data_IF_167979669355
#
_entry.id   IF_167979669355
#
_cell.length_a   1.000
_cell.length_b   1.000
_cell.length_c   1.000
_cell.angle_alpha   90.00
_cell.angle_beta   90.00
_cell.angle_gamma   90.00
#
_symmetry.space_group_name_H-M   'P 1'
#
loop_
_entity.id
_entity.type
_entity.pdbx_description
1 polymer ?
#
# COMPACT_ATOMS: atom_id res chain seq x y z
N UNK A 1 33.16 12.17 5.64
CA UNK A 1 32.05 12.17 4.50
C UNK A 1 31.44 13.72 3.92
N UNK A 2 31.42 13.77 2.98
CA UNK A 2 30.31 15.18 2.20
C UNK A 2 29.08 14.54 2.58
N UNK A 3 28.69 15.40 3.68
CA UNK A 3 27.11 15.14 3.95
C UNK A 3 26.35 15.40 2.86
N UNK A 4 27.12 16.58 2.34
CA UNK A 4 25.94 17.26 1.71
C UNK A 4 25.43 16.85 0.44
N UNK A 5 26.23 15.48 0.21
CA UNK A 5 25.52 15.07 -1.06
C UNK A 5 24.09 13.96 -0.41
N UNK A 6 24.19 13.72 1.23
CA UNK A 6 22.72 12.79 1.19
C UNK A 6 21.30 13.81 1.01
N UNK A 7 21.61 15.63 0.77
CA UNK A 7 20.22 16.15 0.38
C UNK A 7 20.18 17.02 -1.01
N UNK A 8 21.14 16.40 -1.52
CA UNK A 8 21.28 17.26 -3.28
C UNK A 8 19.82 16.63 -3.62
N UNK A 9 18.94 17.50 -3.98
CA UNK A 9 17.87 16.60 -4.97
C UNK A 9 18.42 16.30 -6.12
N UNK A 10 17.30 15.05 -6.38
CA UNK A 10 18.28 14.20 -7.70
C UNK A 10 17.02 15.47 -9.09
N UNK A 11 18.38 15.68 -9.75
CA UNK A 11 18.23 16.14 -11.20
C UNK A 11 17.08 14.90 -12.11
N UNK A 12 16.06 15.74 -12.50
CA UNK A 12 15.01 15.12 -13.53
C UNK A 12 14.15 14.37 -12.68
N UNK A 13 14.20 14.52 -11.38
CA UNK A 13 12.77 13.96 -10.91
C UNK A 13 11.71 14.83 -10.13
N UNK A 14 10.57 14.28 -10.24
CA UNK A 14 9.56 15.10 -10.58
C UNK A 14 8.96 15.97 -8.61
N UNK A 15 9.60 15.45 -7.65
CA UNK A 15 9.31 16.16 -6.61
C UNK A 15 11.05 16.33 -6.37
N UNK A 16 11.75 16.75 -6.85
CA UNK A 16 13.17 16.82 -6.81
C UNK A 16 13.06 18.27 -6.00
N UNK A 17 13.58 18.91 -5.26
CA UNK A 17 13.42 20.01 -4.16
C UNK A 17 12.18 19.90 -3.19
N UNK A 18 11.83 19.23 -3.19
CA UNK A 18 10.31 18.63 -2.15
C UNK A 18 11.12 18.51 -0.98
N UNK A 19 11.06 19.00 0.25
CA UNK A 19 11.19 18.47 1.58
C UNK A 19 9.81 18.28 2.68
N UNK A 20 9.87 17.19 3.39
CA UNK A 20 9.16 16.47 3.58
C UNK A 20 9.48 16.35 5.00
N UNK A 21 8.98 16.65 6.19
CA UNK A 21 8.79 16.05 7.70
C UNK A 21 7.85 14.90 8.15
N UNK A 22 8.72 13.73 8.19
CA UNK A 22 7.53 12.43 8.39
C UNK A 22 7.34 11.86 9.78
N UNK A 23 6.45 12.29 9.87
CA UNK A 23 5.85 12.04 11.58
C UNK A 23 4.81 11.32 11.50
N UNK A 24 4.30 10.47 10.49
CA UNK A 24 3.40 9.38 10.29
C UNK A 24 4.20 8.20 10.69
N UNK A 25 3.06 7.37 11.51
CA UNK A 25 3.27 5.65 11.75
C UNK A 25 2.50 4.82 10.91
N UNK A 26 2.93 3.59 10.81
CA UNK A 26 2.78 1.89 10.65
C UNK A 26 2.47 2.63 9.07
N UNK A 27 0.81 2.40 8.50
CA UNK A 27 1.02 2.19 6.72
C UNK A 27 0.76 3.40 6.42
N UNK A 28 -0.07 4.26 6.06
CA UNK A 28 -0.67 4.97 5.12
C UNK A 28 0.61 6.07 4.93
N UNK A 29 0.53 6.88 6.13
CA UNK A 29 1.40 7.78 5.75
C UNK A 29 2.55 7.89 5.73
N UNK A 30 3.39 6.59 5.96
CA UNK A 30 4.97 6.33 5.53
C UNK A 30 5.07 5.91 4.05
N UNK A 31 3.69 4.99 3.58
CA UNK A 31 3.62 5.04 2.11
C UNK A 31 3.68 6.12 1.22
N UNK A 32 2.85 7.05 1.47
CA UNK A 32 2.76 8.23 0.68
C UNK A 32 4.39 8.66 0.76
N UNK A 33 4.49 9.38 1.89
CA UNK A 33 5.58 9.68 2.20
C UNK A 33 7.03 9.08 1.26
N UNK A 34 6.87 7.79 1.56
CA UNK A 34 8.11 6.56 0.92
C UNK A 34 7.77 7.43 -0.91
N UNK A 35 6.58 7.19 -1.38
CA UNK A 35 6.58 7.53 -3.06
C UNK A 35 7.13 8.97 -3.45
N UNK A 36 6.73 10.13 -2.52
CA UNK A 36 7.50 11.01 -2.57
C UNK A 36 8.99 11.15 -2.59
N UNK A 37 9.72 10.09 -1.73
CA UNK A 37 10.81 10.09 -1.76
C UNK A 37 11.53 9.00 -2.32
N UNK A 38 10.64 8.39 -3.64
CA UNK A 38 10.93 7.44 -4.60
C UNK A 38 10.86 7.82 -5.75
N UNK A 39 10.29 9.32 -5.93
CA UNK A 39 10.25 10.05 -7.05
C UNK A 39 11.12 11.71 -6.63
N UNK A 40 12.06 11.69 -5.82
CA UNK A 40 13.03 12.41 -5.62
C UNK A 40 12.81 13.52 -4.77
N UNK A 41 11.70 13.29 -3.60
CA UNK A 41 11.78 14.42 -2.53
C UNK A 41 12.60 13.95 -1.13
N UNK A 42 13.46 14.70 -0.77
CA UNK A 42 14.06 14.75 0.68
C UNK A 42 12.91 14.71 1.85
N UNK A 43 12.92 13.57 2.05
CA UNK A 43 11.92 12.99 3.33
C UNK A 43 12.86 12.79 4.62
N UNK A 44 12.25 13.46 5.51
CA UNK A 44 13.23 13.08 6.90
C UNK A 44 12.30 12.28 7.66
N UNK A 45 12.64 10.89 8.10
CA UNK A 45 11.66 10.33 8.58
C UNK A 45 11.65 10.38 10.19
N UNK A 46 11.21 10.87 11.09
CA UNK A 46 11.61 11.44 12.51
C UNK A 46 10.64 10.26 13.45
N UNK A 47 11.17 9.68 14.10
CA UNK A 47 11.41 8.17 15.26
C UNK A 47 12.05 8.73 16.45
N UNK A 48 11.52 7.77 17.31
CA UNK A 48 12.18 7.92 18.35
C UNK A 48 12.56 6.11 19.67
N UNK A 49 13.55 6.15 19.82
CA UNK A 49 13.99 4.70 20.55
C UNK A 49 12.87 4.37 21.61
N UNK A 50 12.58 5.40 22.31
CA UNK A 50 11.56 5.42 23.37
C UNK A 50 9.82 5.36 23.42
N UNK A 51 9.45 5.05 22.12
CA UNK A 51 8.36 5.09 21.57
C UNK A 51 8.74 4.78 19.85
N UNK A 52 9.66 3.65 19.41
CA UNK A 52 9.42 3.14 18.14
C UNK A 52 7.96 3.06 17.00
N UNK A 53 7.99 3.20 15.75
CA UNK A 53 7.36 2.82 15.36
C UNK A 53 6.60 1.04 15.04
N UNK A 54 5.05 1.17 15.84
CA UNK A 54 5.11 -0.50 15.37
C UNK A 54 5.21 -1.17 14.33
N UNK A 55 5.65 -0.79 13.06
CA UNK A 55 6.57 -1.32 12.09
C UNK A 55 8.10 -2.40 12.42
N UNK A 56 8.67 -1.25 13.27
CA UNK A 56 9.91 -1.90 13.67
C UNK A 56 9.52 -3.01 14.00
N UNK A 57 8.48 -3.49 15.10
CA UNK A 57 8.29 -4.28 15.76
C UNK A 57 7.57 -5.17 15.43
N UNK A 58 6.97 -5.19 13.74
CA UNK A 58 6.41 -6.14 13.53
C UNK A 58 6.65 -6.77 12.50
N UNK A 59 6.85 -8.47 12.27
CA UNK A 59 6.90 -9.52 11.49
C UNK A 59 6.85 -9.05 9.96
N UNK A 60 7.42 -9.49 8.92
CA UNK A 60 8.95 -10.28 9.27
C UNK A 60 10.02 -9.62 9.19
N UNK A 61 10.89 -10.41 10.39
CA UNK A 61 12.03 -10.39 11.05
C UNK A 61 13.32 -10.96 9.64
N UNK A 62 14.17 -10.15 9.74
CA UNK A 62 15.78 -11.02 8.82
C UNK A 62 15.73 -12.18 9.76
N UNK A 63 16.34 -13.13 9.10
CA UNK A 63 16.40 -14.53 10.12
C UNK A 63 15.27 -14.56 10.96
N UNK A 64 14.22 -14.02 11.22
CA UNK A 64 13.04 -14.42 12.18
C UNK A 64 13.67 -13.75 13.21
N UNK A 65 14.84 -12.85 13.69
CA UNK A 65 15.17 -12.76 14.73
C UNK A 65 14.57 -10.91 14.81
N UNK A 66 13.53 -10.58 15.93
CA UNK A 66 13.33 -9.35 16.45
C UNK A 66 14.05 -8.68 16.55
N UNK A 67 13.85 -7.21 16.25
CA UNK A 67 15.52 -6.08 16.13
C UNK A 67 14.40 -5.05 15.96
N UNK A 68 14.86 -3.73 16.34
CA UNK A 68 14.27 -2.49 16.17
C UNK A 68 14.22 -2.16 14.12
N UNK A 69 15.71 -2.68 13.47
CA UNK A 69 16.19 -2.59 12.34
C UNK A 69 16.67 -3.74 11.41
N UNK A 70 15.85 -4.83 12.09
CA UNK A 70 15.36 -6.34 10.90
C UNK A 70 13.90 -6.56 10.84
N UNK A 71 12.98 -5.76 10.92
CA UNK A 71 11.47 -5.57 9.90
C UNK A 71 12.09 -5.43 9.16
N UNK A 72 11.27 -5.52 7.83
CA UNK A 72 11.26 -5.81 6.21
C UNK A 72 9.97 -4.96 6.72
N UNK A 73 9.03 -4.60 7.06
CA UNK A 73 8.02 -3.59 6.92
C UNK A 73 8.65 -2.01 6.93
N UNK A 74 9.35 -2.34 8.63
CA UNK A 74 10.44 -0.61 8.86
C UNK A 74 11.29 -0.53 7.90
N UNK A 75 11.85 -1.39 7.03
CA UNK A 75 12.61 -0.89 6.09
C UNK A 75 12.09 -0.89 4.65
N UNK A 76 10.92 -1.41 4.02
CA UNK A 76 9.76 -1.43 2.89
C UNK A 76 9.43 0.49 2.57
N UNK A 77 8.82 0.49 3.71
CA UNK A 77 7.82 1.24 3.81
C UNK A 77 8.68 3.11 4.01
N UNK A 78 10.29 3.04 4.09
CA UNK A 78 10.87 3.93 4.44
C UNK A 78 11.33 3.62 3.41
N UNK A 79 11.91 2.85 2.24
CA UNK A 79 13.02 3.09 1.31
C UNK A 79 12.93 4.46 1.14
N UNK A 80 14.58 4.94 0.58
CA UNK A 80 14.75 6.26 -0.19
C UNK A 80 14.63 7.75 0.99
N UNK A 81 14.35 7.31 1.94
CA UNK A 81 14.08 8.14 3.46
C UNK A 81 15.32 8.65 3.75
N UNK A 82 15.30 9.24 5.27
CA UNK A 82 16.64 9.25 5.75
C UNK A 82 16.05 9.65 7.52
N UNK A 83 16.58 9.07 8.16
CA UNK A 83 15.92 8.70 9.25
C UNK A 83 16.26 9.46 10.34
N UNK A 84 15.89 10.47 11.24
CA UNK A 84 15.89 11.09 12.51
C UNK A 84 15.40 10.19 13.25
N UNK A 85 16.09 9.99 14.46
CA UNK A 85 15.58 10.26 15.88
C UNK A 85 15.61 11.28 16.77
N UNK A 86 14.46 11.74 17.13
CA UNK A 86 13.68 12.69 17.74
C UNK A 86 12.96 12.98 19.07
N UNK A 87 13.14 12.83 19.90
CA UNK A 87 12.06 12.17 21.77
C UNK A 87 11.12 13.62 21.49
N UNK A 88 10.23 13.76 20.43
CA UNK A 88 9.46 14.84 21.09
C UNK A 88 8.69 15.12 22.30
N UNK A 89 8.46 14.04 23.31
CA UNK A 89 8.42 14.30 24.68
C UNK A 89 9.09 15.40 24.96
N UNK A 90 10.57 15.99 24.53
CA UNK A 90 11.51 16.45 25.18
C UNK A 90 10.81 17.93 24.66
N UNK A 91 10.94 18.87 25.24
CA UNK A 91 10.64 20.48 24.78
C UNK A 91 11.55 21.01 24.00
N UNK A 92 12.94 20.77 23.99
CA UNK A 92 14.15 20.77 22.91
C UNK A 92 13.83 20.26 21.81
N UNK A 93 13.72 19.02 21.63
CA UNK A 93 12.81 18.07 20.57
C UNK A 93 11.68 18.98 19.67
N UNK A 94 11.14 18.90 20.44
CA UNK A 94 9.97 20.12 20.03
C UNK A 94 10.25 21.44 19.26
N UNK A 95 11.23 22.07 19.50
CA UNK A 95 11.94 22.56 19.07
C UNK A 95 12.73 23.13 17.60
N UNK A 96 13.19 21.69 17.79
CA UNK A 96 14.22 21.33 16.39
C UNK A 96 12.75 20.98 15.57
N UNK A 97 12.32 20.33 16.11
CA UNK A 97 11.05 19.97 15.19
C UNK A 97 10.06 21.38 14.49
N UNK A 98 10.21 21.94 14.87
CA UNK A 98 9.43 23.68 14.46
C UNK A 98 10.58 23.77 13.25
N UNK A 99 11.84 23.89 13.78
CA UNK A 99 12.77 24.50 12.76
C UNK A 99 13.23 23.62 11.49
N UNK A 100 12.80 22.07 11.59
CA UNK A 100 12.50 21.26 10.54
C UNK A 100 11.47 21.63 10.04
N UNK A 101 10.10 22.11 10.31
CA UNK A 101 8.85 22.48 9.80
C UNK A 101 9.09 23.59 8.83
N UNK A 102 10.05 24.53 9.27
CA UNK A 102 10.54 25.61 8.66
C UNK A 102 11.08 25.47 7.69
N UNK A 103 12.24 24.36 7.08
CA UNK A 103 12.65 24.01 6.30
C UNK A 103 11.66 23.37 5.35
N UNK A 104 10.75 22.83 5.56
CA UNK A 104 10.16 21.54 5.40
C UNK A 104 8.78 22.17 4.12
N UNK A 105 8.23 21.88 2.93
CA UNK A 105 7.18 21.91 2.28
C UNK A 105 6.02 21.18 2.50
N UNK A 106 6.25 19.95 3.25
CA UNK A 106 4.90 19.33 4.15
C UNK A 106 5.33 18.26 5.20
N UNK A 107 4.56 18.00 5.37
CA UNK A 107 4.29 17.36 7.40
C UNK A 107 3.58 16.61 7.33
N UNK A 108 3.70 15.32 7.49
CA UNK A 108 3.20 14.14 7.66
C UNK A 108 2.66 13.64 9.16
N UNK A 109 1.21 13.41 9.19
CA UNK A 109 0.86 12.45 10.00
C UNK A 109 -0.18 11.81 10.30
N UNK A 110 0.06 10.58 11.05
CA UNK A 110 -1.03 9.30 10.60
C UNK A 110 -1.21 9.20 12.24
N UNK A 111 -1.21 9.97 13.34
CA UNK A 111 -0.96 9.96 14.87
C UNK A 111 -2.67 9.73 15.49
N UNK A 112 -3.35 9.37 16.27
CA UNK A 112 -4.32 9.35 16.89
C UNK A 112 -4.90 10.97 16.69
N UNK A 113 -6.01 11.38 16.31
CA UNK A 113 -6.26 12.63 16.05
C UNK A 113 -6.37 13.91 17.31
N UNK A 114 -5.36 14.65 16.66
CA UNK A 114 -5.00 15.56 17.83
C UNK A 114 -3.80 15.36 18.54
N UNK A 115 -3.21 14.31 18.42
CA UNK A 115 -1.83 14.01 19.12
C UNK A 115 -0.73 15.03 18.45
N UNK A 116 -0.61 15.03 17.72
CA UNK A 116 0.73 16.09 16.79
C UNK A 116 0.51 17.53 17.39
N UNK A 117 -1.12 18.13 17.65
CA UNK A 117 -1.59 19.41 17.87
C UNK A 117 -1.22 19.19 19.93
N UNK A 118 -1.18 18.33 20.22
CA UNK A 118 -1.22 18.40 21.76
C UNK A 118 0.43 18.39 22.13
N UNK A 119 1.66 18.42 21.19
CA UNK A 119 2.81 18.93 20.97
C UNK A 119 3.37 19.68 20.65
N UNK A 120 2.54 20.89 20.08
CA UNK A 120 2.29 22.18 18.80
C UNK A 120 3.26 22.28 17.96
N UNK A 121 2.31 20.85 17.41
CA UNK A 121 2.71 20.30 15.76
C UNK A 121 1.32 20.11 15.03
N UNK A 122 0.75 20.83 15.68
CA UNK A 122 -1.01 20.87 14.75
C UNK A 122 -0.79 21.17 13.73
N UNK A 123 -1.59 21.48 12.59
CA UNK A 123 -2.00 22.16 11.31
C UNK A 123 -1.64 23.54 11.62
N UNK A 124 -2.82 24.32 12.33
CA UNK A 124 -2.72 25.71 13.08
C UNK A 124 -1.55 26.30 13.18
N UNK A 125 -0.68 25.34 14.53
CA UNK A 125 0.60 25.85 15.01
C UNK A 125 1.62 25.70 13.89
N UNK A 126 1.51 25.53 12.75
CA UNK A 126 2.37 24.91 11.99
C UNK A 126 2.26 26.15 10.56
N UNK A 127 1.08 26.34 10.41
CA UNK A 127 0.56 27.42 9.84
C UNK A 127 0.66 28.59 10.26
N UNK A 128 0.87 28.83 11.40
CA UNK A 128 1.64 29.97 12.25
C UNK A 128 3.16 30.55 11.56
N UNK A 129 3.74 29.44 11.70
CA UNK A 129 5.22 29.24 11.56
C UNK A 129 5.70 29.51 9.91
N UNK A 130 4.58 28.50 9.08
CA UNK A 130 5.16 28.61 7.81
C UNK A 130 3.48 28.49 6.82
N UNK A 131 3.17 29.56 6.73
CA UNK A 131 1.83 29.66 6.01
C UNK A 131 1.40 28.95 4.93
N UNK A 132 2.18 28.28 3.79
CA UNK A 132 2.67 27.63 2.85
C UNK A 132 2.67 26.23 3.34
N UNK A 133 2.66 25.90 4.08
CA UNK A 133 3.09 24.55 4.76
C UNK A 133 1.47 23.53 4.50
N UNK A 134 2.40 22.70 3.49
CA UNK A 134 1.02 21.65 3.63
C UNK A 134 1.53 20.46 4.53
N UNK A 135 0.11 20.23 5.16
CA UNK A 135 0.33 18.93 6.21
C UNK A 135 -0.92 18.07 5.90
N UNK A 136 -0.70 17.09 6.07
CA UNK A 136 -1.47 15.55 5.63
C UNK A 136 -1.86 15.07 7.01
N UNK A 137 -3.16 14.84 7.49
CA UNK A 137 -3.33 13.73 8.60
C UNK A 137 -3.96 12.57 8.35
N UNK A 138 -3.56 11.57 8.33
CA UNK A 138 -4.56 9.89 7.61
C UNK A 138 -4.58 9.05 9.07
N UNK A 139 -6.01 8.73 9.41
CA UNK A 139 -6.91 8.07 10.43
C UNK A 139 -7.93 7.05 9.54
N UNK A 140 -7.99 6.48 10.92
CA UNK A 140 -9.24 5.43 10.12
C UNK A 140 -10.67 6.08 9.62
N UNK A 141 -11.07 7.12 10.20
CA UNK A 141 -12.19 7.84 10.55
C UNK A 141 -12.18 9.31 10.33
N UNK A 142 -10.98 9.94 9.98
CA UNK A 142 -10.48 11.47 9.99
C UNK A 142 -10.54 12.54 10.66
N UNK A 143 -10.01 13.23 11.23
CA UNK A 143 -9.79 13.95 12.11
C UNK A 143 -11.00 14.52 12.88
N UNK A 144 -11.83 14.28 12.62
CA UNK A 144 -13.17 14.94 13.06
C UNK A 144 -14.58 14.12 12.94
N UNK A 145 -15.49 14.26 13.67
CA UNK A 145 -17.12 13.45 13.29
C UNK A 145 -16.87 12.28 14.90
N UNK A 146 -18.20 11.91 14.76
CA UNK A 146 -18.19 11.15 15.91
C UNK A 146 -17.77 9.59 16.69
N UNK A 147 -16.75 9.34 15.46
CA UNK A 147 -16.11 8.11 15.55
C UNK A 147 -14.51 8.65 15.20
N UNK A 148 -13.68 9.94 15.38
CA UNK A 148 -12.72 10.09 15.08
C UNK A 148 -11.88 9.53 16.02
N UNK A 149 -12.24 9.28 17.46
CA UNK A 149 -11.34 8.37 18.28
C UNK A 149 -11.83 6.73 18.37
N UNK A 150 -12.08 6.48 17.41
CA UNK A 150 -11.83 4.98 17.11
C UNK A 150 -10.83 4.36 16.23
N UNK A 151 -10.00 3.56 17.02
CA UNK A 151 -8.33 2.89 17.44
C UNK A 151 -8.98 1.91 16.30
N UNK A 152 -7.88 1.86 15.17
CA UNK A 152 -7.58 0.22 14.52
C UNK A 152 -6.77 0.32 13.71
N UNK A 153 -6.78 -0.76 12.59
CA UNK A 153 -5.95 -1.37 11.65
C UNK A 153 -6.38 -1.55 10.69
N UNK A 154 -5.69 -1.41 8.97
CA UNK A 154 -6.64 -1.72 7.86
C UNK A 154 -7.54 -2.52 8.36
N UNK A 155 -7.45 -3.49 8.72
CA UNK A 155 -8.63 -4.80 9.12
C UNK A 155 -9.61 -4.01 9.58
N UNK A 156 -9.61 -3.67 10.22
CA UNK A 156 -10.84 -2.83 10.99
C UNK A 156 -11.63 -1.97 10.21
N UNK A 157 -10.59 -0.95 9.36
CA UNK A 157 -11.16 -0.34 8.71
C UNK A 157 -11.96 -0.81 7.51
N UNK A 158 -11.27 -2.30 6.85
CA UNK A 158 -12.11 -3.10 5.89
C UNK A 158 -13.56 -3.15 6.29
N UNK A 159 -13.74 -4.23 7.43
CA UNK A 159 -14.78 -4.27 7.85
C UNK A 159 -15.81 -3.32 8.01
N UNK A 160 -15.44 -2.16 8.77
CA UNK A 160 -16.46 -0.85 8.71
C UNK A 160 -16.81 -0.31 7.69
N UNK A 161 -15.74 -0.05 6.47
CA UNK A 161 -15.85 0.07 5.26
C UNK A 161 -17.37 -0.95 4.12
N UNK A 162 -17.35 -2.27 5.52
CA UNK A 162 -18.21 -3.43 4.92
C UNK A 162 -18.17 -3.90 4.06
N UNK A 163 -16.50 -4.08 3.24
CA UNK A 163 -15.57 -5.16 2.50
C UNK A 163 -16.28 -6.56 3.07
N UNK A 164 -15.94 -6.96 4.42
CA UNK A 164 -16.04 -8.05 4.66
C UNK A 164 -17.69 -9.09 5.05
N UNK A 165 -18.64 -8.07 4.90
CA UNK A 165 -19.86 -8.08 4.85
C UNK A 165 -19.81 -8.93 3.25
N UNK A 166 -19.60 -8.47 2.18
CA UNK A 166 -19.83 -8.98 0.80
C UNK A 166 -18.22 -10.20 0.36
N UNK A 167 -17.71 -10.45 1.41
CA UNK A 167 -16.48 -11.43 1.36
C UNK A 167 -16.75 -12.59 1.93
N UNK A 168 -16.69 -13.69 0.86
CA UNK A 168 -17.02 -15.50 1.42
C UNK A 168 -17.80 -15.74 0.98
N UNK A 169 -18.32 -17.29 1.27
CA UNK A 169 -19.39 -17.85 0.78
C UNK A 169 -20.61 -17.06 1.72
N UNK A 170 -21.88 -17.46 1.07
CA UNK A 170 -23.03 -17.36 1.38
C UNK A 170 -23.53 -18.32 2.77
N UNK A 171 -23.30 -19.39 2.70
CA UNK A 171 -23.59 -20.45 3.99
C UNK A 171 -22.29 -20.38 5.18
N UNK A 172 -21.50 -19.37 5.61
CA UNK A 172 -20.61 -19.53 6.63
C UNK A 172 -20.23 -17.43 6.84
N UNK A 173 -19.95 -17.51 7.95
CA UNK A 173 -19.30 -16.42 8.35
C UNK A 173 -18.34 -15.39 7.63
N UNK A 174 -18.54 -14.16 7.48
CA UNK A 174 -17.66 -13.58 6.37
C UNK A 174 -16.06 -13.78 6.50
N UNK A 175 -15.39 -13.28 5.13
CA UNK A 175 -14.12 -13.68 5.36
C UNK A 175 -13.55 -12.59 4.94
N UNK A 176 -12.26 -12.01 5.89
CA UNK A 176 -11.52 -11.05 5.76
C UNK A 176 -10.69 -10.66 4.55
N UNK A 177 -10.52 -9.59 3.54
CA UNK A 177 -9.72 -9.68 3.00
C UNK A 177 -8.54 -9.79 3.36
N UNK A 178 -6.97 -10.36 2.64
CA UNK A 178 -6.11 -10.55 2.88
C UNK A 178 -5.22 -9.38 3.43
N UNK A 179 -4.56 -9.25 4.90
CA UNK A 179 -3.45 -7.71 4.77
C UNK A 179 -4.36 -6.77 5.49
N UNK A 180 -3.46 -5.53 5.85
CA UNK A 180 -4.90 -4.37 6.53
C UNK A 180 -4.76 -3.67 5.10
N UNK A 181 -6.17 -4.11 4.26
CA UNK A 181 -6.62 -3.28 3.32
C UNK A 181 -6.74 -2.10 2.77
N UNK A 182 -7.19 -1.44 4.09
CA UNK A 182 -7.20 0.14 3.91
C UNK A 182 -6.15 0.87 3.66
N UNK A 183 -4.96 0.21 4.71
CA UNK A 183 -3.93 0.72 4.45
C UNK A 183 -3.27 0.54 3.07
N UNK A 184 -3.21 -0.25 2.03
CA UNK A 184 -2.89 -0.29 0.70
C UNK A 184 -3.78 0.44 0.07
N UNK A 185 -4.79 0.93 0.11
CA UNK A 185 -6.33 1.34 -0.56
C UNK A 185 -5.95 2.86 -0.25
N UNK A 186 -5.80 3.53 0.77
CA UNK A 186 -5.67 5.25 1.25
C UNK A 186 -4.88 5.88 0.51
N UNK A 187 -3.56 5.05 0.51
CA UNK A 187 -2.40 5.95 0.01
C UNK A 187 -2.29 6.31 -0.93
N UNK A 188 -3.43 5.90 -2.14
CA UNK A 188 -3.43 6.38 -2.96
C UNK A 188 -4.14 7.14 -3.56
N UNK A 189 -5.35 7.82 -2.98
CA UNK A 189 -6.15 8.30 -2.45
C UNK A 189 -5.58 10.08 -2.07
N UNK A 190 -4.91 9.99 -1.16
CA UNK A 190 -3.75 11.18 0.05
C UNK A 190 -2.92 11.13 -1.17
N UNK A 191 -2.33 10.27 -1.59
CA UNK A 191 -1.10 10.93 -2.53
C UNK A 191 -1.85 11.79 -3.89
N UNK A 192 -2.81 11.36 -4.15
CA UNK A 192 -3.17 11.99 -5.39
C UNK A 192 -3.87 13.47 -5.21
N UNK A 193 -4.65 13.50 -3.92
CA UNK A 193 -4.75 15.14 -3.28
C UNK A 193 -3.82 15.74 -2.58
N UNK A 194 -2.56 15.05 -2.64
CA UNK A 194 -1.01 15.65 -2.00
C UNK A 194 -0.72 16.26 -3.57
N UNK A 195 -0.38 15.75 -4.26
CA UNK A 195 -0.12 16.07 -6.01
C UNK A 195 -1.01 17.55 -6.26
N UNK A 196 -2.43 17.23 -6.18
CA UNK A 196 -2.89 18.38 -6.14
C UNK A 196 -3.17 19.81 -5.56
N UNK A 197 -2.70 19.17 -4.21
CA UNK A 197 -2.52 20.21 -3.00
C UNK A 197 -0.52 21.39 -3.15
N UNK A 198 0.34 20.18 -3.94
CA UNK A 198 1.12 20.91 -4.39
C UNK A 198 0.85 22.11 -5.14
N UNK A 199 0.05 21.36 -6.87
CA UNK A 199 -0.19 22.30 -7.69
C UNK A 199 -0.89 23.20 -7.23
N UNK A 200 -1.50 23.47 -6.61
CA UNK A 200 -2.50 24.21 -5.91
C UNK A 200 -1.23 25.86 -5.04
N UNK A 201 -1.07 24.90 -4.09
CA UNK A 201 0.04 25.81 -3.52
C UNK A 201 1.23 26.56 -4.67
N UNK A 202 1.62 25.63 -5.66
CA UNK A 202 2.46 26.17 -6.60
C UNK A 202 1.75 27.50 -6.85
N UNK A 203 1.06 27.66 -7.45
CA UNK A 203 -0.20 28.51 -8.25
C UNK A 203 -0.52 29.82 -7.52
N UNK A 204 -1.00 29.53 -6.33
CA UNK A 204 -1.20 30.39 -5.03
C UNK A 204 -0.27 31.55 -3.85
N UNK A 205 0.70 30.38 -3.63
CA UNK A 205 1.50 30.44 -2.53
C UNK A 205 0.82 30.32 -1.30
N UNK A 206 -0.42 29.73 -1.44
CA UNK A 206 -0.79 29.00 0.11
C UNK A 206 -1.08 27.85 0.26
N UNK A 207 -0.69 27.22 1.42
CA UNK A 207 -0.65 26.11 1.94
C UNK A 207 -2.26 25.49 2.32
N UNK A 208 -2.19 24.18 2.52
CA UNK A 208 -3.46 23.50 3.26
C UNK A 208 -3.28 22.40 4.08
N UNK A 209 -4.29 21.79 5.17
CA UNK A 209 -4.78 20.64 5.45
C UNK A 209 -5.27 19.88 4.55
N UNK A 210 -4.90 18.54 4.72
CA UNK A 210 -5.55 17.51 3.80
C UNK A 210 -5.34 16.39 4.92
N UNK A 211 -7.17 16.08 5.28
CA UNK A 211 -7.75 15.21 6.09
C UNK A 211 -7.97 13.57 5.64
N UNK A 212 -7.51 12.83 5.90
CA UNK A 212 -8.04 11.78 5.55
C UNK A 212 -8.84 10.92 5.92
N UNK A 213 -9.86 10.12 5.76
CA UNK A 213 -9.95 8.92 6.26
C UNK A 213 -10.15 8.00 5.67
N UNK A 214 -9.62 6.61 5.84
CA UNK A 214 -9.24 5.06 5.17
C UNK A 214 -10.49 4.72 5.07
N UNK A 215 -11.42 4.80 6.12
CA UNK A 215 -13.00 4.13 5.45
C UNK A 215 -13.53 4.66 4.28
N UNK A 216 -13.82 6.03 4.29
CA UNK A 216 -13.52 6.92 3.33
C UNK A 216 -13.20 6.68 1.98
N UNK A 217 -11.97 6.43 1.65
CA UNK A 217 -10.97 5.95 0.70
C UNK A 217 -11.39 4.74 0.07
N UNK A 218 -11.61 3.76 0.91
CA UNK A 218 -12.03 2.33 0.81
C UNK A 218 -13.74 2.03 0.32
N UNK A 219 -14.61 3.41 0.59
CA UNK A 219 -15.81 3.09 0.20
C UNK A 219 -15.85 3.92 -1.51
N UNK A 220 -14.68 4.40 -1.73
CA UNK A 220 -14.82 4.80 -3.51
C UNK A 220 -14.59 3.38 -4.16
N UNK A 221 -14.34 2.53 -3.50
CA UNK A 221 -13.36 1.26 -4.44
C UNK A 221 -14.97 0.68 -3.94
N UNK A 222 -16.04 0.19 -3.11
CA UNK A 222 -17.03 -0.09 -3.13
C UNK A 222 -18.36 0.52 -4.10
N UNK A 223 -17.92 1.65 -4.43
CA UNK A 223 -18.71 2.51 -5.18
C UNK A 223 -19.74 1.60 -6.08
N UNK A 224 -19.86 0.63 -6.72
CA UNK A 224 -20.58 -0.43 -7.73
C UNK A 224 -21.47 -0.59 -6.68
N UNK A 225 -21.30 -1.39 -5.37
CA UNK A 225 -22.29 -2.37 -4.65
C UNK A 225 -23.43 -0.70 -3.57
N UNK A 226 -22.39 0.23 -3.48
CA UNK A 226 -23.38 1.58 -2.63
C UNK A 226 -24.49 2.04 -3.77
N UNK A 227 -23.70 2.00 -5.46
CA UNK A 227 -24.95 2.22 -6.11
C UNK A 227 -25.95 1.59 -6.86
N UNK A 228 -25.40 -0.01 -6.54
CA UNK A 228 -26.77 -0.96 -6.30
C UNK A 228 -27.18 -1.09 -5.53
N UNK A 229 -27.30 -0.27 -4.44
CA UNK A 229 -28.13 -0.61 -2.97
C UNK A 229 -29.06 0.97 -3.42
N UNK A 230 -28.48 1.74 -3.71
CA UNK A 230 -28.86 3.20 -3.90
C UNK A 230 -29.97 2.94 -4.75
N UNK A 231 -29.81 2.65 -6.14
CA UNK A 231 -30.56 2.31 -7.58
C UNK A 231 -32.16 1.31 -6.48
N UNK A 232 -31.40 0.37 -6.05
CA UNK A 232 -32.51 -0.92 -6.06
C UNK A 232 -33.24 -0.92 -4.40
N UNK A 233 -32.37 -0.61 -3.68
CA UNK A 233 -32.80 -0.76 -2.04
C UNK A 233 -32.44 -2.41 -1.76
N UNK A 234 -31.59 -3.24 -2.22
CA UNK A 234 -31.16 -4.26 -2.20
C UNK A 234 -29.34 -4.20 -1.80
N UNK A 235 -29.46 -4.94 -0.70
CA UNK A 235 -27.85 -4.90 -0.50
C UNK A 235 -27.70 -6.25 -1.16
N UNK A 236 -26.27 -6.17 -1.31
CA UNK A 236 -25.57 -7.35 -1.89
C UNK A 236 -25.57 -8.19 -0.88
N UNK A 237 -25.48 -9.05 -0.82
CA UNK A 237 -24.56 -10.35 -0.55
C UNK A 237 -23.31 -11.26 -0.99
N UNK A 238 -23.01 -11.98 0.25
CA UNK A 238 -22.06 -12.70 -0.17
C UNK A 238 -22.18 -13.65 -1.27
N UNK A 239 -21.58 -13.66 -1.79
CA UNK A 239 -21.27 -14.86 -3.49
C UNK A 239 -20.08 -15.88 -3.68
N UNK A 240 -19.20 -16.20 -2.90
CA UNK A 240 -17.83 -16.34 -2.51
C UNK A 240 -17.44 -16.24 -3.94
N UNK A 241 -17.57 -17.38 -5.20
CA UNK A 241 -16.92 -17.00 -6.54
C UNK A 241 -17.94 -16.56 -7.52
N UNK A 242 -19.07 -16.40 -7.22
CA UNK A 242 -19.85 -16.29 -8.12
C UNK A 242 -19.88 -15.43 -8.68
N UNK A 243 -20.66 -14.60 -10.03
CA UNK A 243 -20.43 -13.63 -10.53
C UNK A 243 -22.08 -13.51 -11.30
N UNK A 244 -22.63 -12.44 -10.85
CA UNK A 244 -23.80 -12.03 -11.91
C UNK A 244 -24.03 -11.72 -12.94
N UNK A 245 -23.21 -11.78 -13.63
CA UNK A 245 -23.00 -11.83 -15.08
C UNK A 245 -22.11 -12.87 -16.09
N UNK A 246 -20.80 -13.29 -15.48
CA UNK A 246 -19.96 -14.18 -16.10
C UNK A 246 -20.42 -15.76 -15.46
N UNK A 247 -20.82 -16.81 -16.37
CA UNK A 247 -20.70 -18.30 -15.77
C UNK A 247 -20.35 -19.21 -17.13
N UNK A 248 -18.99 -19.67 -16.64
CA UNK A 248 -18.30 -20.55 -15.59
C UNK A 248 -17.49 -19.12 -15.23
N UNK A 249 -17.51 -18.79 -13.56
CA UNK A 249 -16.50 -18.01 -13.04
C UNK A 249 -16.52 -18.22 -11.70
N UNK A 250 -14.45 -18.54 -11.41
CA UNK A 250 -14.53 -18.65 -9.92
C UNK A 250 -12.71 -19.42 -10.56
N UNK A 251 -12.58 -19.86 -8.94
CA UNK A 251 -11.45 -20.80 -8.73
C UNK A 251 -11.37 -22.23 -8.92
N UNK A 252 -10.29 -22.59 -9.67
CA UNK A 252 -10.13 -24.54 -9.55
C UNK A 252 -8.81 -25.12 -9.46
N UNK A 253 -9.34 -26.07 -8.96
CA UNK A 253 -7.74 -27.05 -8.39
C UNK A 253 -7.23 -27.51 -9.37
N UNK A 254 -6.13 -27.47 -9.48
CA UNK A 254 -5.07 -27.85 -10.69
C UNK A 254 -4.07 -28.87 -10.23
N UNK A 255 -3.22 -29.54 -11.11
CA UNK A 255 -2.26 -30.45 -10.66
C UNK A 255 -1.42 -29.93 -9.96
N UNK A 256 -0.47 -30.74 -8.96
CA UNK A 256 0.96 -30.22 -7.94
C UNK A 256 1.48 -29.69 -9.04
N UNK A 257 2.24 -28.75 -8.77
CA UNK A 257 3.73 -28.31 -9.72
C UNK A 257 4.94 -29.07 -8.71
N UNK A 258 4.35 -29.92 -8.08
CA UNK A 258 6.10 -30.79 -7.01
C UNK A 258 5.95 -29.77 -5.95
N UNK A 259 5.58 -28.79 -5.47
CA UNK A 259 5.98 -28.15 -4.29
C UNK A 259 4.88 -28.26 -3.17
N UNK A 260 3.25 -28.12 -3.99
CA UNK A 260 1.78 -28.08 -3.40
C UNK A 260 0.98 -28.57 -3.60
N UNK A 261 -0.10 -29.43 -3.40
CA UNK A 261 -1.24 -30.10 -3.67
C UNK A 261 -2.45 -28.59 -3.95
N UNK A 262 -2.00 -27.53 -3.06
CA UNK A 262 -3.09 -26.80 -3.14
C UNK A 262 -2.79 -25.62 -4.19
N UNK A 263 -2.92 -25.81 -5.60
CA UNK A 263 -2.67 -25.38 -6.80
C UNK A 263 -3.91 -24.99 -7.06
N UNK A 264 -4.23 -23.81 -7.65
CA UNK A 264 -5.68 -23.33 -8.53
C UNK A 264 -5.87 -22.18 -9.61
N UNK A 265 -6.72 -22.46 -10.07
CA UNK A 265 -6.42 -21.62 -11.29
C UNK A 265 -7.47 -20.52 -11.49
N UNK A 266 -7.98 -19.51 -11.49
CA UNK A 266 -8.87 -18.59 -11.89
C UNK A 266 -9.55 -18.52 -13.24
N UNK A 267 -10.81 -18.75 -13.87
CA UNK A 267 -11.75 -18.40 -14.27
C UNK A 267 -12.48 -17.83 -14.96
N UNK A 268 -12.95 -16.99 -16.12
CA UNK A 268 -13.98 -16.29 -16.38
C UNK A 268 -14.26 -16.47 -17.53
N UNK A 269 -15.90 -17.05 -17.76
CA UNK A 269 -16.53 -16.71 -18.80
C UNK A 269 -17.70 -15.79 -19.15
N UNK A 270 -17.16 -14.26 -20.46
CA UNK A 270 -17.61 -12.94 -20.06
C UNK A 270 -18.79 -13.48 -21.18
N UNK A 271 -18.92 -13.72 -22.51
CA UNK A 271 -19.24 -13.85 -23.33
C UNK A 271 -19.55 -15.24 -24.56
N UNK A 272 -20.46 -15.63 -25.28
CA UNK A 272 -20.68 -16.69 -25.63
C UNK A 272 -19.37 -16.83 -26.98
N UNK A 273 -18.31 -15.75 -27.03
CA UNK A 273 -17.10 -16.52 -27.32
C UNK A 273 -15.80 -17.23 -26.67
N UNK A 274 -16.32 -16.62 -25.23
CA UNK A 274 -15.77 -17.34 -24.51
C UNK A 274 -16.13 -18.79 -23.84
N UNK A 275 -17.00 -19.01 -23.93
CA UNK A 275 -18.30 -20.24 -23.66
C UNK A 275 -17.47 -21.05 -25.05
N UNK A 276 -17.75 -20.98 -26.27
CA UNK A 276 -17.21 -22.12 -26.74
C UNK A 276 -15.28 -22.20 -26.92
N UNK A 277 -14.71 -21.13 -26.99
CA UNK A 277 -13.66 -21.26 -26.77
C UNK A 277 -13.23 -22.27 -25.63
N UNK A 278 -13.88 -22.28 -24.35
CA UNK A 278 -13.69 -23.14 -23.15
C UNK A 278 -14.25 -24.74 -23.18
N UNK A 279 -15.52 -24.47 -24.14
CA UNK A 279 -15.89 -25.74 -24.45
C UNK A 279 -14.87 -26.85 -25.11
N UNK A 280 -14.60 -26.00 -26.50
CA UNK A 280 -13.38 -26.81 -27.25
C UNK A 280 -12.54 -27.08 -26.50
N UNK A 281 -11.46 -26.15 -25.84
CA UNK A 281 -10.29 -26.30 -24.75
C UNK A 281 -10.72 -27.63 -23.46
N UNK A 282 -11.50 -27.91 -23.03
CA UNK A 282 -11.56 -28.91 -22.08
C UNK A 282 -12.43 -30.15 -23.11
N UNK A 283 -12.89 -30.47 -24.27
CA UNK A 283 -12.98 -31.21 -24.89
C UNK A 283 -14.07 -31.70 -24.61
N UNK A 284 -14.99 -30.41 -24.40
CA UNK A 284 -16.51 -30.41 -24.55
C UNK A 284 -17.55 -29.36 -25.59
N UNK A 285 -17.29 -29.85 -26.76
CA UNK A 285 -17.82 -29.12 -27.80
C UNK A 285 -19.46 -29.47 -27.87
N UNK A 286 -20.21 -30.50 -27.81
CA UNK A 286 -21.51 -30.35 -27.36
C UNK A 286 -22.21 -29.38 -26.66
N UNK A 287 -21.35 -28.71 -25.51
CA UNK A 287 -21.70 -27.89 -24.85
C UNK A 287 -22.42 -26.66 -25.61
N UNK A 288 -21.46 -25.61 -26.54
CA UNK A 288 -22.30 -25.09 -27.64
C UNK A 288 -23.66 -25.28 -28.24
N UNK A 289 -23.94 -26.47 -28.53
CA UNK A 289 -24.98 -27.04 -29.23
C UNK A 289 -26.15 -27.25 -28.22
N UNK A 290 -26.01 -27.42 -26.99
CA UNK A 290 -27.03 -27.35 -26.11
C UNK A 290 -27.60 -25.89 -25.19
N UNK A 291 -29.02 -26.01 -25.81
CA UNK A 291 -30.25 -25.19 -26.02
C UNK A 291 -30.15 -24.80 -24.38
N UNK A 292 -29.49 -26.11 -23.23
CA UNK A 292 -29.65 -25.72 -21.95
C UNK A 292 -28.72 -24.87 -21.10
N UNK A 293 -27.79 -24.61 -22.22
CA UNK A 293 -26.89 -23.65 -21.59
C UNK A 293 -26.54 -22.61 -22.60
N UNK A 294 -27.46 -22.15 -23.35
CA UNK A 294 -27.22 -20.81 -23.84
C UNK A 294 -27.27 -19.20 -23.78
N UNK A 295 -27.05 -19.70 -22.04
CA UNK A 295 -26.73 -18.19 -22.27
C UNK A 295 -26.61 -18.35 -20.09
N UNK A 296 -26.24 -16.91 -19.57
CA UNK A 296 -25.59 -17.00 -18.36
C UNK A 296 -26.09 -17.86 -17.20
N UNK A 297 -27.39 -17.44 -17.50
CA UNK A 297 -28.66 -18.03 -16.35
C UNK A 297 -28.82 -19.27 -16.44
N UNK A 298 -28.55 -19.95 -17.76
CA UNK A 298 -28.54 -21.32 -18.43
C UNK A 298 -27.89 -21.97 -17.32
N UNK A 299 -26.38 -21.43 -17.67
CA UNK A 299 -24.96 -21.95 -17.04
C UNK A 299 -24.92 -22.15 -15.76
N UNK A 300 -25.28 -20.89 -15.54
CA UNK A 300 -26.06 -21.18 -13.88
C UNK A 300 -26.37 -22.09 -13.13
N UNK A 301 -27.83 -22.20 -13.38
CA UNK A 301 -28.21 -23.58 -12.77
C UNK A 301 -28.06 -24.56 -12.90
N UNK A 302 -26.95 -24.96 -13.98
CA UNK A 302 -25.94 -26.13 -14.39
C UNK A 302 -24.53 -25.46 -13.69
N UNK A 303 -23.97 -24.94 -12.59
CA UNK A 303 -23.04 -24.55 -12.41
C UNK A 303 -22.00 -25.60 -11.62
N UNK A 304 -22.35 -26.73 -10.69
CA UNK A 304 -21.89 -27.55 -10.18
C UNK A 304 -21.71 -28.61 -11.06
N UNK A 305 -22.30 -29.05 -12.62
CA UNK A 305 -22.12 -29.96 -13.64
C UNK A 305 -20.53 -29.55 -14.16
N UNK A 306 -20.88 -28.02 -14.57
CA UNK A 306 -19.92 -26.89 -15.27
C UNK A 306 -18.87 -27.10 -14.55
N UNK A 307 -18.41 -26.99 -13.17
CA UNK A 307 -17.65 -26.64 -12.63
C UNK A 307 -16.78 -28.42 -12.33
N UNK A 308 -17.56 -29.43 -11.91
CA UNK A 308 -17.09 -30.72 -11.98
C UNK A 308 -15.81 -31.08 -13.53
N UNK A 309 -16.80 -30.82 -14.58
CA UNK A 309 -15.61 -30.86 -15.93
C UNK A 309 -14.53 -30.32 -16.08
N UNK A 310 -14.82 -28.46 -15.57
CA UNK A 310 -13.73 -28.17 -15.24
C UNK A 310 -12.59 -28.31 -15.02
N UNK A 311 -12.91 -28.78 -13.82
CA UNK A 311 -12.38 -29.82 -12.76
C UNK A 311 -11.35 -30.60 -12.75
N UNK A 312 -12.31 -31.53 -13.56
CA UNK A 312 -11.61 -32.67 -14.20
C UNK A 312 -10.62 -32.58 -15.31
N UNK A 313 -10.90 -31.36 -16.03
CA UNK A 313 -9.66 -31.00 -16.69
C UNK A 313 -8.46 -30.14 -16.17
N UNK A 314 -8.55 -29.30 -15.74
CA UNK A 314 -7.38 -28.34 -14.88
C UNK A 314 -6.51 -29.53 -13.63
N UNK A 315 -7.18 -30.35 -12.97
CA UNK A 315 -6.73 -31.20 -12.16
C UNK A 315 -5.28 -32.46 -13.24
N UNK A 316 -5.58 -32.13 -14.75
CA UNK A 316 -4.77 -32.94 -15.03
C UNK A 316 -3.48 -31.76 -15.42
N UNK A 317 -3.05 -30.71 -15.49
CA UNK A 317 -2.31 -29.93 -15.79
C UNK A 317 -1.82 -28.50 -14.17
N UNK A 318 -0.82 -28.40 -14.45
CA UNK A 318 -0.23 -27.31 -13.54
C UNK A 318 -1.30 -25.84 -13.35
N UNK A 319 -1.48 -24.68 -12.57
CA UNK A 319 -2.10 -23.60 -12.99
C UNK A 319 -1.48 -22.75 -14.19
N UNK A 320 -0.31 -22.85 -14.24
CA UNK A 320 0.45 -21.68 -15.52
C UNK A 320 0.34 -23.24 -16.81
N UNK A 321 0.62 -24.34 -17.00
CA UNK A 321 0.24 -24.78 -18.24
C UNK A 321 -1.25 -24.31 -18.57
N UNK A 322 -2.41 -24.79 -17.31
CA UNK A 322 -3.73 -24.37 -17.83
C UNK A 322 -4.07 -23.23 -18.41
N UNK A 323 -3.44 -22.24 -17.69
CA UNK A 323 -3.45 -20.71 -17.97
C UNK A 323 -2.84 -20.39 -19.40
N UNK A 324 -2.24 -21.03 -19.91
CA UNK A 324 -1.44 -20.55 -21.51
C UNK A 324 -2.27 -21.43 -22.04
N UNK A 325 -2.77 -22.62 -22.24
CA UNK A 325 -3.40 -23.33 -23.42
C UNK A 325 -5.06 -22.20 -23.07
N UNK A 326 -5.63 -22.01 -22.29
CA UNK A 326 -7.11 -21.14 -21.88
C UNK A 326 -6.57 -19.68 -22.92
N UNK A 327 -5.75 -18.90 -22.01
CA UNK A 327 -5.10 -17.74 -22.44
C UNK A 327 -4.87 -17.53 -24.46
N UNK A 328 -4.15 -18.53 -24.87
CA UNK A 328 -3.93 -18.96 -25.97
C UNK A 328 -5.26 -19.04 -27.00
N UNK A 329 -6.62 -19.59 -26.80
CA UNK A 329 -7.83 -20.03 -26.90
C UNK A 329 -8.66 -18.73 -26.85
N UNK A 330 -8.37 -17.15 -26.33
CA UNK A 330 -8.64 -16.37 -25.68
C UNK A 330 -9.92 -16.33 -24.48
N UNK A 331 -9.38 -17.70 -23.60
CA UNK A 331 -10.43 -17.66 -22.30
C UNK A 331 -10.12 -16.98 -21.11
N UNK A 332 -10.32 -15.88 -20.52
CA UNK A 332 -9.72 -15.26 -19.19
C UNK A 332 -9.25 -16.54 -18.50
N UNK A 333 -7.97 -16.42 -18.47
CA UNK A 333 -7.79 -17.61 -16.72
C UNK A 333 -6.24 -16.60 -16.31
N UNK A 334 -6.17 -17.21 -15.39
CA UNK A 334 -5.01 -16.62 -14.49
C UNK A 334 -4.89 -17.68 -13.19
N UNK A 335 -3.42 -18.15 -13.18
CA UNK A 335 -2.48 -19.12 -11.86
C UNK A 335 -2.50 -17.85 -10.72
N UNK A 336 -3.56 -18.96 -9.50
CA UNK A 336 -3.24 -17.99 -8.08
C UNK A 336 -1.80 -18.53 -8.08
N UNK A 337 -1.11 -17.72 -7.75
CA UNK A 337 0.14 -17.43 -7.86
C UNK A 337 0.57 -17.30 -6.06
N UNK A 338 1.62 -17.73 -5.56
CA UNK A 338 2.06 -18.00 -4.15
C UNK A 338 3.23 -16.76 -4.11
N UNK A 339 3.41 -16.11 -2.97
CA UNK A 339 4.45 -15.18 -2.81
C UNK A 339 5.72 -15.33 -3.45
N UNK A 340 6.34 -16.79 -3.43
CA UNK A 340 7.54 -17.14 -3.86
C UNK A 340 7.30 -16.95 -5.52
N UNK A 341 6.25 -17.18 -6.42
CA UNK A 341 6.39 -17.28 -7.68
C UNK A 341 6.38 -16.01 -7.94
N UNK A 342 5.95 -14.83 -7.28
CA UNK A 342 5.78 -13.47 -7.84
C UNK A 342 6.88 -12.81 -8.07
N UNK A 343 7.73 -12.93 -6.72
CA UNK A 343 9.45 -13.37 -7.51
C UNK A 343 10.46 -13.74 -8.32
N UNK A 344 9.50 -14.23 -8.85
CA UNK A 344 10.13 -15.22 -10.39
C UNK A 344 9.32 -15.22 -11.54
N UNK A 345 8.43 -14.13 -11.74
CA UNK A 345 6.86 -13.50 -12.23
C UNK A 345 7.95 -13.16 -13.44
N UNK A 346 7.80 -13.77 -14.99
CA UNK A 346 8.23 -13.22 -16.32
C UNK A 346 8.22 -11.77 -16.52
N UNK A 347 6.68 -11.95 -15.69
CA UNK A 347 5.65 -10.18 -16.04
C UNK A 347 6.81 -8.76 -14.78
N UNK A 348 6.57 -9.57 -13.39
CA UNK A 348 7.15 -8.37 -12.77
C UNK A 348 8.62 -8.31 -12.84
N UNK A 349 9.56 -9.56 -13.38
CA UNK A 349 10.66 -9.11 -13.58
C UNK A 349 10.93 -8.30 -14.59
N UNK A 350 9.91 -8.48 -15.83
CA UNK A 350 10.43 -7.68 -17.37
C UNK A 350 10.19 -5.95 -16.81
N UNK A 351 9.11 -5.76 -15.87
CA UNK A 351 8.96 -4.61 -15.61
C UNK A 351 9.84 -3.88 -13.92
N UNK A 352 10.90 -4.90 -13.71
CA UNK A 352 11.44 -4.35 -12.84
C UNK A 352 11.10 -4.12 -11.42
N UNK A 353 9.88 -4.87 -10.96
CA UNK A 353 9.01 -4.67 -9.76
C UNK A 353 9.95 -4.94 -8.54
N UNK A 354 11.04 -5.17 -8.57
CA UNK A 354 11.66 -5.84 -7.16
C UNK A 354 13.30 -5.04 -7.43
N UNK A 355 13.25 -4.23 -6.37
CA UNK A 355 14.64 -3.19 -6.31
C UNK A 355 15.61 -4.11 -5.41
N UNK A 356 16.27 -4.24 -5.50
CA UNK A 356 17.75 -4.69 -4.55
C UNK A 356 18.13 -3.67 -4.23
N UNK A 357 18.06 -3.22 -2.67
CA UNK A 357 18.99 -2.65 -1.83
C UNK A 357 19.61 -3.07 -0.91
N UNK A 358 20.92 -2.60 0.08
CA UNK A 358 21.43 -2.93 0.87
C UNK A 358 21.43 -2.15 1.95
N UNK A 359 20.58 -3.07 2.80
CA UNK A 359 20.43 -2.13 4.21
C UNK A 359 21.30 -2.79 5.14
N UNK A 360 22.09 -1.27 5.78
CA UNK A 360 22.75 -1.61 7.20
C UNK A 360 22.79 -2.83 7.86
N UNK A 361 21.63 -3.15 8.45
CA UNK A 361 21.67 -4.22 9.40
C UNK A 361 21.18 -5.66 8.66
N UNK A 362 20.14 -5.32 7.83
CA UNK A 362 19.36 -6.68 7.20
C UNK A 362 20.24 -7.29 5.57
N UNK A 363 21.44 -6.83 5.57
CA UNK A 363 22.45 -6.55 3.80
C UNK A 363 21.00 -6.50 2.70
N UNK A 364 21.00 -7.21 1.84
CA UNK A 364 20.71 -6.65 0.43
C UNK A 364 19.33 -7.67 0.74
N UNK A 365 18.11 -6.62 0.81
CA UNK A 365 16.96 -7.20 0.64
C UNK A 365 16.26 -6.43 -0.96
N UNK A 366 15.12 -7.25 -0.77
CA UNK A 366 13.95 -7.17 -2.00
C UNK A 366 13.14 -6.13 -1.44
N UNK A 367 12.79 -4.65 -2.40
CA UNK A 367 12.16 -4.13 -2.31
C UNK A 367 10.42 -3.79 -3.42
N UNK A 368 9.49 -3.14 -3.08
CA UNK A 368 9.17 -3.74 -4.23
C UNK A 368 8.67 -2.08 -4.95
N UNK A 369 8.84 -2.05 -6.23
CA UNK A 369 8.91 -0.30 -6.99
C UNK A 369 7.64 -0.19 -7.06
N UNK A 370 7.55 1.49 -7.19
CA UNK A 370 6.06 1.65 -7.43
C UNK A 370 5.86 0.69 -9.46
N UNK A 371 4.16 0.65 -8.47
CA UNK A 371 3.33 0.37 -9.42
C UNK A 371 3.46 1.02 -11.12
N UNK A 372 3.46 2.35 -11.37
CA UNK A 372 3.93 2.92 -12.41
C UNK A 372 5.00 3.44 -12.73
N UNK A 373 5.36 3.40 -14.22
CA UNK A 373 6.64 4.02 -14.60
C UNK A 373 5.90 5.22 -15.09
N UNK A 374 7.12 6.51 -15.05
CA UNK A 374 6.82 7.88 -15.77
C UNK A 374 8.15 7.78 -16.90
N UNK A 375 8.19 8.04 -17.92
CA UNK A 375 8.62 7.21 -19.38
C UNK A 375 9.80 8.65 -19.06
N UNK A 376 9.51 10.05 -18.87
CA UNK A 376 10.84 10.93 -18.78
C UNK A 376 11.50 10.91 -16.58
N UNK A 377 10.75 10.66 -16.73
CA UNK A 377 11.05 10.71 -14.84
C UNK A 377 11.27 9.60 -13.97
N UNK A 378 11.50 8.72 -13.97
CA UNK A 378 11.07 7.01 -13.31
C UNK A 378 11.63 7.44 -11.52
N UNK A 379 10.99 6.85 -10.85
CA UNK A 379 11.27 6.27 -9.57
C UNK A 379 12.40 5.73 -9.85
N UNK A 380 13.23 6.18 -8.66
CA UNK A 380 14.79 5.52 -8.56
C UNK A 380 15.37 4.57 -7.31
N UNK A 381 15.72 3.23 -7.01
CA UNK A 381 16.12 3.13 -5.84
C UNK A 381 17.46 3.55 -5.56
N UNK A 382 17.28 4.58 -4.62
CA UNK A 382 18.62 5.74 -4.36
C UNK A 382 18.79 4.67 -2.73
N UNK A 383 18.55 4.51 -1.74
CA UNK A 383 19.37 3.60 -0.67
C UNK A 383 17.64 3.11 0.32
N UNK A 384 17.68 1.95 1.02
CA UNK A 384 17.15 1.46 1.57
C UNK A 384 16.75 2.15 2.37
N UNK A 385 15.09 1.61 3.40
CA UNK A 385 14.79 2.34 4.11
C UNK A 385 15.69 2.47 5.54
N UNK A 386 15.91 3.63 6.24
CA UNK A 386 16.87 3.73 7.10
C UNK A 386 16.99 3.12 8.76
N UNK A 387 17.89 2.90 9.02
CA UNK A 387 17.95 2.28 10.56
C UNK A 387 17.34 3.69 11.33
N UNK A 388 16.77 3.27 12.72
CA UNK A 388 16.45 4.37 13.75
C UNK A 388 17.54 5.53 13.96
N UNK A 389 17.57 6.58 13.61
CA UNK A 389 18.10 7.49 13.84
C UNK A 389 19.45 7.69 12.79
N UNK A 390 19.86 6.55 11.97
CA UNK A 390 20.75 6.41 11.18
C UNK A 390 21.87 7.96 10.41
N UNK A 391 20.94 8.76 9.98
CA UNK A 391 20.88 10.55 9.71
C UNK A 391 21.09 11.50 10.68
N UNK A 392 20.94 11.33 11.87
CA UNK A 392 20.25 12.37 12.70
C UNK A 392 21.56 13.17 12.82
N UNK A 393 23.10 12.95 13.13
CA UNK A 393 24.14 14.20 12.69
C UNK A 393 24.08 14.99 11.47
N UNK A 394 23.80 14.16 10.74
CA UNK A 394 24.14 14.84 8.93
C UNK A 394 22.62 15.68 9.09
N UNK A 395 21.49 15.41 9.63
CA UNK A 395 20.44 16.35 9.34
C UNK A 395 20.82 17.71 10.58
N UNK A 396 21.37 17.12 11.71
CA UNK A 396 21.33 18.18 12.40
C UNK A 396 22.29 19.14 12.13
N UNK A 397 23.35 19.09 11.81
CA UNK A 397 24.22 19.95 10.87
C UNK A 397 24.30 20.35 9.88
N UNK A 398 23.54 19.67 8.99
CA UNK A 398 23.00 20.59 7.55
C UNK A 398 21.74 20.85 7.29
N UNK A 399 20.81 20.70 7.75
CA UNK A 399 19.40 21.27 8.18
C UNK A 399 19.48 22.51 9.10
N UNK A 400 19.91 21.70 10.69
CA UNK A 400 19.67 22.73 11.32
C UNK A 400 20.89 23.28 11.63
N UNK A 401 21.55 23.38 11.43
CA UNK A 401 23.14 24.19 11.47
C UNK A 401 23.58 23.71 12.49
N UNK A 402 23.62 23.06 13.35
CA UNK A 402 24.01 22.52 14.73
C UNK A 402 25.53 22.70 14.89
N UNK A 403 26.21 22.48 15.34
CA UNK A 403 27.93 22.14 15.45
C UNK A 403 27.96 21.20 16.28
N UNK A 404 29.03 19.99 16.13
CA UNK A 404 28.93 18.81 17.14
C UNK A 404 29.10 18.95 18.21
N UNK A 405 29.07 20.01 19.45
CA UNK A 405 29.43 20.42 20.81
C UNK A 405 27.58 20.48 21.08
N UNK A 406 27.04 20.84 20.37
CA UNK A 406 25.39 21.36 20.39
C UNK A 406 24.92 20.16 19.99
N UNK A 407 25.17 19.22 19.31
CA UNK A 407 24.93 17.95 18.84
C UNK A 407 25.07 16.39 19.75
N UNK A 408 26.56 16.78 20.41
CA UNK A 408 26.70 15.82 21.76
C UNK A 408 25.79 16.07 23.31
N UNK A 409 25.63 17.80 23.46
CA UNK A 409 24.70 18.15 24.34
C UNK A 409 23.52 17.87 24.07
N UNK A 410 22.66 18.18 23.40
CA UNK A 410 20.99 17.51 22.88
C UNK A 410 21.17 15.97 22.93
N UNK A 411 22.05 15.41 22.50
CA UNK A 411 22.27 13.51 22.59
C UNK A 411 22.20 13.34 24.18
N UNK A 412 23.19 14.04 24.91
CA UNK A 412 23.22 13.44 26.33
C UNK A 412 22.25 14.09 27.23
N UNK A 413 21.32 14.87 26.46
CA UNK A 413 20.09 15.60 27.12
C UNK A 413 19.16 14.36 26.85
N UNK A 414 19.33 13.32 25.63
CA UNK A 414 18.32 12.27 25.27
C UNK A 414 17.12 12.85 23.83
N UNK A 415 17.68 14.08 23.73
CA UNK A 415 16.75 14.63 22.38
C UNK A 415 17.26 13.60 21.18
N UNK A 416 17.82 12.88 20.80
CA UNK A 416 18.00 12.00 20.02
C UNK A 416 17.79 10.49 20.00
N UNK A 417 17.04 10.33 21.24
CA UNK A 417 16.79 8.84 21.91
C UNK A 417 15.49 8.37 21.16
#
# INVERSE_FOLDING_TARGET
MDHRSLFAPPEGMPFAGIKVVDFAWVGVGPIVARHLADFGATVLRVESSTRPDTLRLAPPFRDGQPGLDRSAFGAVYNTNKLGLALNLRLPRARELAIRLVRWADIVTDSMTPGSLAKLGLGYEDLRRVKPEILMYSTTQMGQTGPYRDFGGYGQHGASTAGFHALTGWPDRAPAGIFGAYTDFVAPWFLYTALVAALDYRDRTGEGQYLDESQVEAALQILGPALLDYAASGQALQRSGNDDAEMTPHGVFPCASDGGSDDRWLAIAVRDAADWAALAAVIGRTEWVQDETLRDTAARRARSEELAGAITAWTRQRTPHEAMVVLQAAGVPAGAVQTCEELFADPQLLHRGHWWTLDHAVMGPHAYDAPAWKLSESPAQPRRAGPTLGQHTHAICHEILGLGDEAIAELTAEGVFE
#
